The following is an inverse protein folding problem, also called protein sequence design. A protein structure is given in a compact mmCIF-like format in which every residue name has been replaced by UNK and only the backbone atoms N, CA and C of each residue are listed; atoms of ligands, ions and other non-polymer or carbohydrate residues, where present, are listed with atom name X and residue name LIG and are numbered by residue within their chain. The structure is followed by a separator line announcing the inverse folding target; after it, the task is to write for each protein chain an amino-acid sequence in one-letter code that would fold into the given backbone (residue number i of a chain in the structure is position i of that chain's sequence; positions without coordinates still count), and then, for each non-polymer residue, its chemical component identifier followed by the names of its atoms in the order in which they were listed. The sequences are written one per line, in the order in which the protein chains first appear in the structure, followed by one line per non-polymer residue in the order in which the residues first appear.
data_IF_176135066641
#
_entry.id   IF_176135066641
#
_cell.length_a   1.000
_cell.length_b   1.000
_cell.length_c   1.000
_cell.angle_alpha   90.00
_cell.angle_beta   90.00
_cell.angle_gamma   90.00
#
_symmetry.space_group_name_H-M   'P 1'
#
loop_
_entity.id
_entity.type
_entity.pdbx_description
1 polymer ?
#
# COMPACT_ATOMS: atom_id res chain seq x y z
N UNK A 1 9.40 -17.69 14.42
CA UNK A 1 9.76 -16.60 14.51
C UNK A 1 8.52 -15.55 13.80
N UNK A 2 7.24 -14.96 14.51
CA UNK A 2 6.26 -14.30 13.50
C UNK A 2 7.19 -13.30 12.80
N UNK A 3 6.90 -13.24 11.26
CA UNK A 3 7.32 -12.32 10.47
C UNK A 3 5.71 -11.70 10.03
N UNK A 4 5.70 -10.80 9.41
CA UNK A 4 4.53 -9.89 8.52
C UNK A 4 5.10 -9.67 7.15
N UNK A 5 3.91 -9.45 6.82
CA UNK A 5 3.93 -9.37 4.86
C UNK A 5 2.88 -8.48 4.66
N UNK A 6 2.79 -8.08 3.45
CA UNK A 6 1.91 -6.85 3.10
C UNK A 6 1.62 -7.14 2.03
N UNK A 7 -0.06 -7.72 1.41
CA UNK A 7 -0.70 -8.36 0.66
C UNK A 7 -1.71 -7.11 -0.31
N UNK A 8 -1.76 -7.16 -1.26
CA UNK A 8 -2.84 -6.81 -2.40
C UNK A 8 -3.63 -7.46 -2.13
N UNK A 9 -5.28 -7.04 -1.52
CA UNK A 9 -6.58 -7.76 -1.20
C UNK A 9 -7.62 -8.16 -2.11
N UNK A 10 -7.50 -7.31 -3.52
CA UNK A 10 -7.53 -6.98 -4.37
C UNK A 10 -7.19 -7.88 -5.36
N UNK A 11 -5.93 -8.07 -5.79
CA UNK A 11 -4.94 -9.08 -6.77
C UNK A 11 -4.59 -9.89 -5.62
N UNK A 12 -4.67 -9.90 -4.74
CA UNK A 12 -3.79 -11.38 -3.86
C UNK A 12 -1.89 -11.06 -3.60
N UNK A 13 -1.70 -10.50 -4.53
CA UNK A 13 -0.34 -10.11 -4.69
C UNK A 13 0.50 -9.84 -3.48
N UNK A 14 1.24 -10.37 -3.28
CA UNK A 14 2.13 -10.18 -2.21
C UNK A 14 3.33 -9.31 -2.42
N UNK A 15 3.00 -7.58 -1.56
CA UNK A 15 4.12 -6.62 -2.26
C UNK A 15 5.46 -6.11 -1.15
N UNK A 16 5.21 -7.14 -0.02
CA UNK A 16 6.19 -7.05 0.78
C UNK A 16 6.06 -8.05 1.74
N UNK A 17 7.44 -8.87 1.68
CA UNK A 17 7.73 -9.94 2.77
C UNK A 17 8.66 -9.90 3.82
N UNK A 18 8.78 -11.21 4.48
CA UNK A 18 10.10 -11.24 5.95
C UNK A 18 9.96 -10.20 6.62
N UNK A 19 8.98 -9.21 6.46
CA UNK A 19 9.27 -8.40 7.43
C UNK A 19 9.40 -8.32 9.51
N UNK A 20 10.23 -7.82 10.05
CA UNK A 20 10.25 -7.73 11.38
C UNK A 20 9.50 -7.84 11.87
N UNK A 21 8.46 -7.36 12.05
CA UNK A 21 7.22 -6.42 13.07
C UNK A 21 6.35 -5.74 12.20
N UNK A 22 5.28 -5.13 13.01
CA UNK A 22 4.21 -4.57 12.38
C UNK A 22 4.78 -3.11 12.14
N UNK A 23 5.78 -2.86 12.95
CA UNK A 23 6.35 -1.24 12.83
C UNK A 23 6.98 -1.22 11.22
N UNK A 24 7.51 -2.68 10.92
CA UNK A 24 8.89 -2.49 9.49
C UNK A 24 7.06 -2.79 8.25
N UNK A 25 5.80 -3.83 8.64
CA UNK A 25 4.90 -3.53 7.88
C UNK A 25 4.67 -2.02 7.35
N UNK A 26 4.06 -1.56 8.80
CA UNK A 26 3.78 0.04 8.19
C UNK A 26 4.68 0.65 7.33
N UNK A 27 6.03 1.01 7.50
CA UNK A 27 7.07 1.48 6.86
C UNK A 27 7.27 1.19 5.53
N UNK A 28 6.99 -0.36 5.37
CA UNK A 28 6.44 -0.98 3.91
C UNK A 28 5.49 -0.07 3.24
N UNK A 29 4.26 0.22 4.00
CA UNK A 29 2.83 0.33 2.95
C UNK A 29 3.45 2.34 2.73
N UNK A 30 4.24 2.81 4.00
CA UNK A 30 4.67 4.29 3.60
C UNK A 30 5.28 4.50 1.93
N UNK A 31 6.46 3.06 2.25
CA UNK A 31 7.54 3.14 0.77
C UNK A 31 6.61 2.83 -0.15
N UNK A 32 5.71 2.20 -0.27
CA UNK A 32 4.68 1.38 -1.19
C UNK A 32 3.37 2.63 -1.73
N UNK A 33 3.30 3.41 -0.60
CA UNK A 33 2.75 5.06 -1.27
C UNK A 33 3.57 5.69 -2.07
N UNK A 34 4.68 6.39 -1.86
CA UNK A 34 5.55 7.11 -1.96
C UNK A 34 6.08 6.31 -3.55
N UNK A 35 6.42 5.03 -3.87
CA UNK A 35 6.76 4.22 -4.93
C UNK A 35 5.70 4.68 -6.00
N UNK A 36 4.67 4.46 -5.70
CA UNK A 36 3.12 4.72 -6.38
C UNK A 36 2.61 5.98 -6.65
N UNK A 37 3.16 6.55 -6.38
CA UNK A 37 2.99 8.75 -5.98
C UNK A 37 4.09 8.77 -7.01
N UNK A 38 5.26 8.45 -7.14
CA UNK A 38 6.22 8.78 -8.04
C UNK A 38 5.98 8.11 -9.55
N UNK A 39 5.70 6.84 -9.22
CA UNK A 39 5.35 6.04 -11.02
C UNK A 39 4.78 6.88 -11.74
N UNK A 40 3.45 6.96 -10.61
CA UNK A 40 1.91 7.99 -11.15
C UNK A 40 2.37 9.12 -12.11
N UNK A 41 3.24 10.31 -10.82
CA UNK A 41 4.22 11.09 -11.27
C UNK A 41 4.72 10.99 -13.17
N UNK A 42 5.64 9.82 -12.88
CA UNK A 42 6.59 9.65 -14.28
C UNK A 42 6.25 9.05 -15.19
N UNK A 43 4.87 8.86 -15.52
CA UNK A 43 3.80 8.47 -16.34
C UNK A 43 3.12 8.55 -16.70
N UNK A 44 3.06 10.44 -16.35
CA UNK A 44 1.94 11.56 -16.73
C UNK A 44 0.19 11.12 -16.34
N UNK A 45 0.64 9.89 -15.24
CA UNK A 45 -0.78 9.36 -14.90
C UNK A 45 -1.11 10.54 -13.96
N UNK A 46 -1.84 11.92 -14.18
CA UNK A 46 -2.13 12.89 -13.16
C UNK A 46 -3.47 12.96 -12.88
N UNK A 47 -4.60 11.88 -13.41
CA UNK A 47 -5.71 12.00 -13.20
C UNK A 47 -6.11 10.50 -12.94
N UNK A 48 -6.17 9.78 -11.85
CA UNK A 48 -6.67 8.40 -11.66
C UNK A 48 -6.70 8.46 -10.16
N UNK A 49 -8.01 8.49 -9.64
CA UNK A 49 -8.16 7.98 -7.78
C UNK A 49 -7.99 6.75 -7.91
N UNK A 50 -6.63 6.05 -7.81
CA UNK A 50 -5.94 4.41 -7.38
C UNK A 50 -6.37 4.25 -5.84
N UNK A 51 -7.57 3.13 -5.81
CA UNK A 51 -7.16 3.12 -4.52
C UNK A 51 -7.01 1.58 -4.07
N UNK A 52 -6.07 1.02 -3.53
CA UNK A 52 -5.58 0.11 -2.95
C UNK A 52 -5.91 -0.66 -2.08
N UNK A 53 -6.14 -1.56 -1.68
CA UNK A 53 -6.75 -2.34 -0.41
C UNK A 53 -5.89 -3.48 0.23
N UNK A 54 -5.04 -3.18 0.95
CA UNK A 54 -3.92 -4.04 1.86
C UNK A 54 -3.89 -4.54 3.05
N UNK A 55 -3.90 -5.66 3.27
CA UNK A 55 -4.11 -6.20 4.42
C UNK A 55 -2.50 -6.33 4.94
N UNK A 56 -2.04 -6.06 6.22
CA UNK A 56 -0.99 -6.69 6.81
C UNK A 56 -1.16 -8.25 7.57
N UNK A 57 -0.14 -8.95 7.35
CA UNK A 57 -0.57 -10.63 7.62
C UNK A 57 0.50 -10.98 8.35
N UNK A 58 0.29 -10.92 9.38
CA UNK A 58 1.28 -12.12 10.31
C UNK A 58 1.09 -13.00 10.15
N UNK A 59 2.80 -13.60 10.41
CA UNK A 59 2.78 -15.50 9.34
C UNK A 59 3.77 -15.48 10.72
N UNK A 60 2.90 -17.28 11.47
CA UNK A 60 3.62 -17.87 12.98
C UNK A 60 3.62 -19.36 12.12
N UNK A 61 4.47 -19.63 11.66
CA UNK A 61 4.65 -21.54 11.73
C UNK A 61 4.09 -21.74 10.26
N UNK A 62 3.81 -20.79 9.37
CA UNK A 62 3.32 -21.30 8.02
C UNK A 62 1.66 -20.43 7.97
N UNK A 63 1.33 -20.09 8.83
CA UNK A 63 0.05 -19.50 9.22
C UNK A 63 -0.24 -18.42 9.20
N UNK A 64 -0.96 -18.02 7.78
CA UNK A 64 -1.32 -16.38 7.19
C UNK A 64 -2.23 -15.99 9.00
N UNK A 65 -2.52 -15.08 9.49
CA UNK A 65 -3.41 -14.10 9.53
C UNK A 65 -3.41 -12.62 9.93
N UNK A 66 -4.62 -12.07 8.66
CA UNK A 66 -4.53 -10.64 8.97
C UNK A 66 -5.20 -9.77 10.03
N UNK A 67 -3.87 -8.87 10.38
CA UNK A 67 -3.72 -8.17 11.76
C UNK A 67 -3.78 -6.80 11.52
N UNK A 68 -4.10 -6.17 10.31
CA UNK A 68 -4.24 -4.68 9.91
C UNK A 68 -4.65 -4.98 8.47
N UNK A 69 -5.73 -4.06 8.14
CA UNK A 69 -6.36 -3.53 6.56
C UNK A 69 -6.29 -1.93 6.87
N UNK A 70 -5.34 -1.76 5.27
CA UNK A 70 -4.61 -0.31 5.10
C UNK A 70 -5.93 0.22 3.68
N UNK A 71 -6.76 1.02 3.56
CA UNK A 71 -7.12 1.41 2.32
C UNK A 71 -6.18 3.05 1.78
N UNK A 72 -5.39 2.29 0.80
CA UNK A 72 -4.53 4.02 0.08
C UNK A 72 -5.35 4.26 -0.90
N UNK A 73 -5.36 5.32 -1.11
CA UNK A 73 -6.14 6.19 -1.96
C UNK A 73 -5.23 7.15 -2.69
N UNK A 74 -4.59 7.41 -3.90
CA UNK A 74 -3.73 8.05 -4.33
C UNK A 74 -4.42 8.89 -5.36
N UNK A 75 -4.24 9.86 -5.62
CA UNK A 75 -4.97 10.78 -6.59
C UNK A 75 -4.65 12.43 -5.75
N UNK A 76 -4.45 13.41 -6.87
CA UNK A 76 -4.55 14.25 -6.98
C UNK A 76 -6.14 15.09 -6.67
N UNK A 77 -6.11 15.94 -5.85
CA UNK A 77 -7.71 16.38 -5.69
C UNK A 77 -7.81 17.24 -6.94
N UNK A 78 -8.45 17.33 -7.77
CA UNK A 78 -8.96 18.02 -9.24
C UNK A 78 -9.77 18.98 -8.51
N UNK A 79 -9.46 19.70 -7.74
CA UNK A 79 -9.79 20.94 -6.84
C UNK A 79 -9.50 21.99 -7.60
N UNK A 80 -10.03 22.15 -9.02
CA UNK A 80 -10.29 24.13 -9.26
C UNK A 80 -8.79 24.68 -9.61
N UNK A 81 -8.85 24.92 -11.15
CA UNK A 81 -8.15 26.08 -11.16
C UNK A 81 -8.88 27.24 -10.68
N UNK A 82 -7.36 27.80 -9.76
CA UNK A 82 -7.57 29.07 -9.40
C UNK A 82 -8.03 30.35 -10.27
N UNK A 83 -8.82 29.96 -11.48
CA UNK A 83 -8.57 31.37 -12.83
C UNK A 83 -10.05 31.33 -12.63
N UNK A 84 -10.69 31.49 -12.07
CA UNK A 84 -12.21 32.18 -12.56
C UNK A 84 -12.60 33.22 -11.79
#
# INVERSE_FOLDING_TARGET
MPHYQVRDTTTRELLARDLADYTAAEAALDRLVDELEQDLQRNGEGAGRIRLRLDVERVIDGVTEAVGHHVLLLGVDDGADPLL
#
